data_IF_533586570666
#
_entry.id   IF_533586570666
#
_cell.length_a   1.000
_cell.length_b   1.000
_cell.length_c   1.000
_cell.angle_alpha   90.00
_cell.angle_beta   90.00
_cell.angle_gamma   90.00
#
_symmetry.space_group_name_H-M   'P 1'
#
loop_
_entity.id
_entity.type
_entity.pdbx_description
1 polymer ?
#
# COMPACT_ATOMS: atom_id res chain seq x y z
N UNK A 1 26.99 5.19 10.24
CA UNK A 1 26.16 4.92 11.47
C UNK A 1 25.31 3.66 10.68
N UNK A 2 25.84 2.37 10.91
CA UNK A 2 25.62 1.22 10.54
C UNK A 2 23.58 1.24 11.08
N UNK A 3 22.81 0.47 10.10
CA UNK A 3 21.48 -0.20 10.41
C UNK A 3 22.06 -1.33 11.48
N UNK A 4 21.47 -1.57 12.70
CA UNK A 4 21.39 -2.76 13.55
C UNK A 4 20.55 -4.03 12.38
N UNK A 5 21.04 -5.10 12.48
CA UNK A 5 20.03 -6.20 11.81
C UNK A 5 18.57 -6.29 12.49
N UNK A 6 17.62 -6.33 11.74
CA UNK A 6 16.34 -6.83 12.22
C UNK A 6 15.98 -7.94 12.64
N UNK A 7 16.34 -8.42 13.70
CA UNK A 7 16.16 -10.20 14.55
C UNK A 7 15.13 -10.58 13.83
N UNK A 8 15.16 -11.46 12.67
CA UNK A 8 14.21 -12.29 12.33
C UNK A 8 13.47 -13.32 13.39
N UNK A 9 12.22 -13.20 14.01
CA UNK A 9 11.76 -13.39 15.14
C UNK A 9 10.67 -14.52 14.24
N UNK A 10 11.33 -16.04 14.59
CA UNK A 10 10.24 -17.05 14.12
C UNK A 10 9.24 -17.38 15.05
N UNK A 11 8.46 -15.93 15.08
CA UNK A 11 7.06 -16.56 15.33
C UNK A 11 6.14 -17.40 14.70
N UNK A 12 5.95 -18.55 14.95
CA UNK A 12 4.32 -19.21 14.32
C UNK A 12 3.53 -18.27 14.52
N UNK A 13 2.82 -18.38 12.77
CA UNK A 13 1.55 -17.32 12.65
C UNK A 13 0.98 -18.00 12.95
N UNK A 14 -0.17 -17.94 14.32
CA UNK A 14 -1.46 -19.50 14.39
C UNK A 14 -2.37 -18.71 13.42
N UNK A 15 -2.45 -20.35 13.10
CA UNK A 15 -3.64 -19.65 11.99
C UNK A 15 -5.02 -19.79 11.95
N UNK A 16 -5.59 -18.97 12.17
CA UNK A 16 -6.99 -17.66 12.30
C UNK A 16 -7.80 -19.69 12.37
N UNK A 17 -8.57 -19.72 13.70
CA UNK A 17 -9.56 -20.67 14.14
C UNK A 17 -11.01 -20.54 13.76
N UNK A 18 -11.25 -19.80 12.51
CA UNK A 18 -12.02 -18.85 11.44
C UNK A 18 -12.49 -19.87 10.65
N UNK A 19 -13.89 -19.77 9.74
CA UNK A 19 -14.16 -20.31 9.01
C UNK A 19 -13.24 -19.92 7.79
N UNK A 20 -13.17 -20.55 6.92
CA UNK A 20 -11.62 -20.33 5.86
C UNK A 20 -13.30 -19.27 4.87
N UNK A 21 -12.58 -18.70 4.00
CA UNK A 21 -13.09 -17.61 3.25
C UNK A 21 -14.16 -18.65 1.99
N UNK A 22 -15.13 -18.13 1.85
CA UNK A 22 -15.65 -18.74 0.76
C UNK A 22 -14.82 -18.52 -0.62
N UNK A 23 -15.38 -19.75 -1.74
CA UNK A 23 -14.39 -19.90 -2.76
C UNK A 23 -14.67 -18.69 -3.83
N UNK A 24 -15.85 -18.10 -3.72
CA UNK A 24 -16.71 -16.96 -4.57
C UNK A 24 -15.65 -15.59 -4.72
N UNK A 25 -14.97 -15.08 -3.43
CA UNK A 25 -14.54 -14.15 -2.56
C UNK A 25 -12.90 -14.26 -3.01
N UNK A 26 -12.23 -15.61 -3.10
CA UNK A 26 -11.12 -15.50 -3.45
C UNK A 26 -10.31 -15.34 -4.69
N UNK A 27 -9.42 -14.25 -4.76
CA UNK A 27 -8.76 -13.58 -5.89
C UNK A 27 -7.31 -14.22 -5.95
N UNK A 28 -6.58 -14.05 -7.45
CA UNK A 28 -5.68 -14.05 -7.41
C UNK A 28 -4.40 -12.73 -6.84
N UNK A 29 -2.89 -12.82 -6.37
CA UNK A 29 -2.47 -11.94 -5.87
C UNK A 29 -2.33 -11.09 -7.54
N UNK A 30 -1.19 -9.78 -7.32
CA UNK A 30 -1.25 -9.25 -7.91
C UNK A 30 0.08 -9.88 -8.39
N UNK A 31 0.69 -9.79 -9.98
CA UNK A 31 1.92 -9.97 -10.10
C UNK A 31 1.98 -9.74 -11.54
N UNK A 32 3.21 -9.78 -12.16
CA UNK A 32 3.75 -8.93 -13.50
C UNK A 32 4.45 -7.73 -13.29
N UNK A 33 4.81 -7.70 -14.78
CA UNK A 33 6.34 -6.61 -14.51
C UNK A 33 5.40 -4.79 -14.68
N UNK A 34 4.16 -5.05 -15.18
CA UNK A 34 3.47 -3.39 -14.73
C UNK A 34 2.87 -3.40 -13.06
N UNK A 35 2.40 -4.10 -12.35
CA UNK A 35 2.65 -4.20 -11.17
C UNK A 35 3.81 -3.54 -10.31
N UNK A 36 4.93 -4.20 -10.86
CA UNK A 36 6.14 -4.10 -10.26
C UNK A 36 7.16 -2.84 -10.49
N UNK A 37 6.62 -2.29 -11.68
CA UNK A 37 6.99 -1.03 -12.45
C UNK A 37 6.17 -0.04 -11.83
N UNK A 38 5.00 -0.08 -11.29
CA UNK A 38 4.28 0.82 -11.22
C UNK A 38 4.39 0.30 -9.31
N UNK A 39 5.18 -0.38 -8.34
CA UNK A 39 5.35 -0.44 -7.32
C UNK A 39 6.81 0.39 -6.88
N UNK A 40 7.92 0.24 -7.66
CA UNK A 40 9.05 0.55 -7.69
C UNK A 40 8.70 2.05 -8.44
N UNK A 41 7.63 3.03 -8.90
CA UNK A 41 7.57 4.20 -9.33
C UNK A 41 7.21 4.96 -8.05
N UNK A 42 6.20 4.26 -7.23
CA UNK A 42 5.42 4.47 -5.81
C UNK A 42 6.56 4.45 -4.54
N UNK A 43 6.97 3.47 -4.73
CA UNK A 43 8.61 3.75 -3.76
C UNK A 43 9.83 4.54 -3.89
N UNK A 44 9.76 4.34 -4.94
CA UNK A 44 10.86 5.26 -5.50
C UNK A 44 10.14 7.21 -5.45
N UNK A 45 9.07 7.15 -5.09
CA UNK A 45 8.34 8.62 -4.98
C UNK A 45 8.15 8.50 -3.29
N UNK A 46 8.71 7.78 -2.79
CA UNK A 46 8.20 7.88 -1.15
C UNK A 46 6.75 8.00 -1.22
N UNK A 47 6.21 7.52 -1.89
CA UNK A 47 4.13 7.06 -2.22
C UNK A 47 3.78 6.08 -1.52
N UNK A 48 2.53 6.33 -0.76
CA UNK A 48 1.22 4.92 -0.36
C UNK A 48 0.29 4.75 -1.40
N UNK A 49 -0.01 3.72 -1.50
CA UNK A 49 -1.63 3.52 -2.22
C UNK A 49 -2.31 2.86 -0.83
N UNK A 50 -3.41 3.22 -1.11
CA UNK A 50 -4.73 2.33 0.24
C UNK A 50 -5.22 0.93 -0.79
N UNK A 51 -4.71 1.11 -2.21
CA UNK A 51 -4.82 -0.53 -2.36
C UNK A 51 -3.85 -1.26 -2.44
N UNK A 52 -2.77 -1.00 -1.72
CA UNK A 52 -1.82 -1.61 -1.46
C UNK A 52 -1.79 -1.85 0.52
N UNK A 53 -1.27 -1.13 0.96
CA UNK A 53 -1.88 -0.72 2.32
C UNK A 53 -2.98 -1.73 3.14
N UNK A 54 -4.04 -1.57 2.16
CA UNK A 54 -4.75 -1.83 3.02
C UNK A 54 -5.55 -3.41 2.71
N UNK A 55 -4.48 -4.42 1.68
CA UNK A 55 -4.39 -4.97 1.20
C UNK A 55 -5.89 -5.45 0.31
N UNK A 56 -6.07 -4.58 -0.76
CA UNK A 56 -7.64 -4.10 -1.70
C UNK A 56 -7.18 -5.37 -2.50
N UNK A 57 -8.33 -6.34 -2.86
CA UNK A 57 -8.61 -7.47 -4.58
C UNK A 57 -8.43 -6.77 -5.46
N UNK A 58 -9.20 -5.77 -5.05
CA UNK A 58 -9.00 -5.50 -6.95
C UNK A 58 -7.60 -4.37 -7.49
N UNK A 59 -6.62 -4.75 -6.40
CA UNK A 59 -5.33 -3.90 -6.80
C UNK A 59 -5.28 -3.94 -8.60
N UNK A 60 -4.88 -5.40 -8.64
CA UNK A 60 -4.65 -5.38 -10.16
C UNK A 60 -5.40 -5.03 -11.16
N UNK A 61 -7.43 -5.15 -11.09
CA UNK A 61 -7.91 -4.52 -11.73
C UNK A 61 -8.36 -3.15 -11.91
N UNK A 62 -7.96 -2.74 -10.82
CA UNK A 62 -7.71 -1.05 -10.61
C UNK A 62 -6.99 -0.14 -11.36
N UNK A 63 -5.39 -0.67 -11.19
CA UNK A 63 -3.70 -0.15 -11.74
C UNK A 63 -4.08 -0.40 -13.52
N UNK A 64 -4.51 -1.84 -13.76
CA UNK A 64 -5.05 -2.47 -15.00
C UNK A 64 -5.72 -1.07 -15.66
N UNK A 65 -6.49 -0.88 -15.35
CA UNK A 65 -7.57 0.28 -15.77
C UNK A 65 -7.26 1.28 -15.53
N UNK A 66 -6.01 1.92 -15.02
CA UNK A 66 -5.10 3.45 -14.69
C UNK A 66 -5.75 4.00 -13.74
N UNK A 67 -6.47 3.57 -12.58
CA UNK A 67 -7.44 4.15 -11.51
C UNK A 67 -6.51 3.63 -9.78
N UNK A 68 -5.91 4.48 -8.76
CA UNK A 68 -5.63 4.21 -7.89
C UNK A 68 -5.90 5.08 -6.95
N UNK A 69 -6.30 4.81 -5.41
CA UNK A 69 -6.07 5.55 -4.42
C UNK A 69 -5.13 5.90 -3.76
N UNK A 70 -4.44 7.18 -4.00
CA UNK A 70 -2.95 7.58 -3.31
C UNK A 70 -3.30 7.74 -1.70
N UNK A 71 -2.58 7.04 -0.59
CA UNK A 71 -2.98 7.99 0.63
C UNK A 71 -1.72 9.48 0.59
N UNK A 72 -2.22 10.13 1.58
CA UNK A 72 -1.68 11.34 1.96
C UNK A 72 -0.81 10.98 3.34
N UNK A 73 0.35 11.85 3.84
CA UNK A 73 0.78 12.00 4.80
C UNK A 73 1.37 10.77 5.62
N UNK A 74 1.66 9.95 4.72
CA UNK A 74 2.68 8.44 4.86
C UNK A 74 1.19 7.04 4.71
N UNK A 75 2.01 5.90 5.06
CA UNK A 75 1.59 4.57 5.00
C UNK A 75 1.20 4.88 6.39
N UNK A 76 1.50 5.30 7.54
CA UNK A 76 1.08 5.06 9.11
C UNK A 76 -0.33 5.67 9.09
N UNK A 77 -0.96 5.01 10.12
CA UNK A 77 -1.93 5.79 10.59
C UNK A 77 -2.01 5.68 12.19
N UNK A 78 -1.91 6.65 13.29
CA UNK A 78 -1.92 6.76 14.68
C UNK A 78 -3.15 5.80 15.21
N UNK A 79 -4.60 5.80 14.68
CA UNK A 79 -5.65 5.38 14.85
C UNK A 79 -5.75 3.58 14.64
N UNK A 80 -6.03 2.91 15.41
CA UNK A 80 -6.56 1.30 15.10
C UNK A 80 -7.66 0.94 15.13
N UNK A 81 -8.66 1.04 13.77
CA UNK A 81 -9.78 1.07 13.80
C UNK A 81 -9.75 -0.68 13.58
N UNK A 82 -11.10 -0.72 14.22
CA UNK A 82 -11.05 -2.36 14.36
C UNK A 82 -10.81 -3.18 12.72
N UNK A 83 -11.02 -2.74 11.55
CA UNK A 83 -11.40 -3.47 10.59
C UNK A 83 -10.31 -2.75 9.37
N UNK A 84 -9.46 -1.80 10.10
CA UNK A 84 -8.61 -0.85 8.87
C UNK A 84 -7.41 -2.03 9.08
N UNK A 85 -6.90 -2.06 7.73
CA UNK A 85 -5.38 -2.85 7.69
C UNK A 85 -4.37 -2.20 7.42
N UNK A 86 -4.58 -1.04 7.20
CA UNK A 86 -3.51 0.30 7.47
C UNK A 86 -2.55 0.21 8.63
N UNK A 87 -1.04 0.33 8.40
CA UNK A 87 -0.47 0.09 9.49
C UNK A 87 -0.30 0.79 10.63
N UNK A 88 -0.72 0.20 11.89
CA UNK A 88 -0.78 1.49 12.75
C UNK A 88 0.42 1.51 13.34
N UNK A 89 0.66 2.82 13.56
CA UNK A 89 2.15 3.50 13.66
C UNK A 89 2.33 4.96 14.04
N UNK A 90 3.22 5.52 15.04
CA UNK A 90 3.30 7.19 15.40
C UNK A 90 4.43 7.35 14.11
N UNK A 91 4.03 8.28 13.22
CA UNK A 91 4.92 9.18 12.14
C UNK A 91 5.70 9.79 12.93
N UNK A 92 7.11 9.80 13.43
CA UNK A 92 7.85 10.66 14.22
C UNK A 92 8.24 11.73 13.38
N UNK A 93 7.43 12.06 12.42
CA UNK A 93 8.00 13.33 11.22
C UNK A 93 7.13 14.84 11.04
N UNK A 94 7.47 15.40 10.56
CA UNK A 94 6.57 16.97 10.05
C UNK A 94 5.88 16.45 8.67
N UNK A 95 4.76 17.10 8.43
CA UNK A 95 4.06 16.40 7.27
C UNK A 95 4.98 16.92 6.22
N UNK A 96 5.10 16.63 5.43
CA UNK A 96 5.95 16.92 4.28
C UNK A 96 5.21 17.90 3.03
N UNK A 97 5.38 19.27 3.20
CA UNK A 97 5.23 19.90 2.26
C UNK A 97 5.05 19.68 0.55
N UNK A 98 6.09 18.71 0.17
CA UNK A 98 6.20 18.69 -1.03
C UNK A 98 5.79 17.52 -1.40
N UNK A 99 4.85 16.85 -0.66
CA UNK A 99 4.24 15.28 -1.04
C UNK A 99 3.00 15.79 -1.95
N UNK A 100 2.35 16.99 -2.23
CA UNK A 100 1.71 17.08 -3.22
C UNK A 100 2.30 17.02 -4.81
N UNK A 101 3.76 17.83 -4.98
CA UNK A 101 4.52 17.83 -6.33
C UNK A 101 4.57 16.22 -6.37
N UNK A 102 5.10 15.26 -6.05
CA UNK A 102 5.25 13.95 -6.20
C UNK A 102 4.35 12.93 -6.31
N UNK A 103 2.73 13.62 -5.80
CA UNK A 103 1.51 12.97 -6.12
C UNK A 103 1.27 13.38 -7.51
N UNK A 104 1.47 14.54 -7.59
CA UNK A 104 1.30 14.89 -9.53
C UNK A 104 2.37 14.16 -10.23
N UNK A 105 3.23 14.19 -9.93
CA UNK A 105 4.59 13.46 -10.80
C UNK A 105 4.10 11.85 -10.63
N UNK A 106 3.51 11.47 -10.20
CA UNK A 106 3.04 10.02 -9.88
C UNK A 106 1.87 9.45 -10.86
N UNK A 107 0.67 10.57 -10.51
CA UNK A 107 -0.28 10.43 -11.44
C UNK A 107 0.09 10.58 -13.15
N UNK A 108 1.15 11.62 -12.99
CA UNK A 108 1.18 11.63 -14.84
C UNK A 108 2.53 10.84 -15.42
N UNK A 109 3.49 10.09 -14.51
CA UNK A 109 4.41 8.92 -14.76
C UNK A 109 3.80 8.17 -14.76
N UNK A 110 2.48 7.39 -13.69
CA UNK A 110 1.91 5.80 -13.95
C UNK A 110 0.64 6.41 -14.77
N UNK A 111 0.69 7.70 -15.84
CA UNK A 111 -0.77 7.67 -16.73
C UNK A 111 -1.94 7.24 -16.10
N UNK A 112 -2.42 7.70 -14.85
CA UNK A 112 -3.90 7.44 -14.07
C UNK A 112 -4.77 8.67 -15.04
N UNK A 113 -5.41 8.13 -14.99
CA UNK A 113 -6.85 8.33 -16.21
C UNK A 113 -7.71 9.06 -14.76
N UNK A 114 -7.81 8.05 -13.85
CA UNK A 114 -8.77 8.86 -12.34
C UNK A 114 -8.25 8.17 -11.65
N UNK A 115 -7.98 9.40 -10.06
CA UNK A 115 -7.23 9.28 -9.18
C UNK A 115 -7.98 9.53 -7.57
N UNK A 116 -8.13 9.30 -6.60
CA UNK A 116 -8.82 9.19 -5.61
C UNK A 116 -7.38 9.76 -4.33
N UNK A 117 -7.87 10.67 -3.61
CA UNK A 117 -6.90 10.79 -2.48
C UNK A 117 -7.43 10.22 -1.34
#
# INVERSE_FOLDING_TARGET
>A
MGRAPVASSTATVPTPDGPRLPAWIRIRPPAGARYEGVRALLDGLGLGTVCREAHCPNLSECWGAGTATLMLLGTDCTRRCAFCAVRTHWPQGAVDPTEPDRVARAVAEWGLRYVVL
#
